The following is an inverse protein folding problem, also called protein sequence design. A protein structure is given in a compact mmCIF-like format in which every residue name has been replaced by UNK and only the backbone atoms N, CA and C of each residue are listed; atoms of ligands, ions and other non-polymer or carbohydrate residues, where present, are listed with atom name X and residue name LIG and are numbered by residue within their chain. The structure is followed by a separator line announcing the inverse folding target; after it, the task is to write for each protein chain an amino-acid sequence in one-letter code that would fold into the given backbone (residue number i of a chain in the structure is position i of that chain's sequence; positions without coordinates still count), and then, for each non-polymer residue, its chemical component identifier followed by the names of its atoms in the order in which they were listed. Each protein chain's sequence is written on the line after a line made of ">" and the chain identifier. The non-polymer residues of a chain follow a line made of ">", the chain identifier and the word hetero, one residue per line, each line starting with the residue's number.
data_IF_642147826316
#
_entry.id   IF_642147826316
#
_cell.length_a   1.000
_cell.length_b   1.000
_cell.length_c   1.000
_cell.angle_alpha   90.00
_cell.angle_beta   90.00
_cell.angle_gamma   90.00
#
_symmetry.space_group_name_H-M   'P 1'
#
loop_
_entity.id
_entity.type
_entity.pdbx_description
1 polymer ?
#
# COMPACT_ATOMS: atom_id res chain seq x y z
N UNK A 1 -18.99 -33.63 -13.76
CA UNK A 1 -17.81 -34.23 -13.47
C UNK A 1 -17.64 -33.49 -12.15
N UNK A 2 -17.59 -34.23 -10.92
CA UNK A 2 -17.29 -33.80 -9.88
C UNK A 2 -15.50 -33.89 -9.79
N UNK A 3 -14.47 -32.93 -9.12
CA UNK A 3 -13.11 -33.23 -8.84
C UNK A 3 -12.86 -34.20 -7.90
N UNK A 4 -11.62 -34.81 -7.83
CA UNK A 4 -11.50 -35.89 -7.07
C UNK A 4 -11.29 -35.13 -5.78
N UNK A 5 -11.90 -35.63 -4.75
CA UNK A 5 -11.68 -35.47 -3.34
C UNK A 5 -11.65 -36.69 -2.34
N UNK A 6 -9.95 -36.81 -1.53
CA UNK A 6 -9.66 -37.66 -1.28
C UNK A 6 -10.48 -38.31 0.34
N UNK A 7 -10.85 -37.39 1.10
CA UNK A 7 -11.73 -37.18 2.18
C UNK A 7 -13.54 -37.07 2.12
N UNK A 8 -13.98 -37.00 0.82
CA UNK A 8 -15.65 -36.70 0.21
C UNK A 8 -15.71 -37.68 -0.44
N UNK A 9 -16.98 -38.40 -0.18
CA UNK A 9 -17.55 -39.83 -1.26
C UNK A 9 -18.36 -38.66 -2.20
N UNK A 10 -18.89 -37.66 -1.97
CA UNK A 10 -19.99 -37.06 -2.15
C UNK A 10 -19.72 -35.70 -3.10
N UNK A 11 -18.83 -35.23 -2.94
CA UNK A 11 -18.05 -33.74 -4.11
C UNK A 11 -16.91 -33.81 -4.08
N UNK A 12 -16.11 -32.80 -4.64
CA UNK A 12 -15.30 -32.83 -5.07
C UNK A 12 -14.72 -31.76 -4.95
N UNK A 13 -13.09 -31.97 -4.23
CA UNK A 13 -12.23 -30.72 -4.08
C UNK A 13 -12.04 -29.42 -5.36
N UNK A 14 -12.76 -28.41 -4.93
CA UNK A 14 -12.08 -26.91 -5.51
C UNK A 14 -10.84 -27.07 -5.65
N UNK A 15 -10.75 -26.48 -7.02
CA UNK A 15 -8.79 -26.07 -7.02
C UNK A 15 -8.68 -25.13 -6.12
N UNK A 16 -9.86 -23.89 -6.09
CA UNK A 16 -9.59 -22.68 -5.52
C UNK A 16 -9.60 -23.33 -3.57
N UNK A 17 -10.27 -24.36 -3.51
CA UNK A 17 -9.86 -24.21 -2.04
C UNK A 17 -8.45 -25.11 -1.46
N UNK A 18 -7.88 -25.25 -2.55
CA UNK A 18 -6.33 -25.91 -2.47
C UNK A 18 -5.55 -24.90 -2.59
N UNK A 19 -5.81 -23.50 -3.25
CA UNK A 19 -5.50 -22.20 -3.25
C UNK A 19 -5.69 -20.88 -1.35
N UNK A 20 -6.29 -21.73 -1.09
CA UNK A 20 -7.68 -20.64 -0.33
C UNK A 20 -6.23 -19.40 0.39
N UNK A 21 -5.40 -20.13 0.87
CA UNK A 21 -4.39 -19.53 1.56
C UNK A 21 -3.36 -18.49 1.20
N UNK A 22 -3.57 -18.75 -0.74
CA UNK A 22 -2.79 -17.69 -1.62
C UNK A 22 -3.77 -16.50 -1.91
N UNK A 23 -4.74 -17.06 -1.86
CA UNK A 23 -5.96 -16.27 -2.42
C UNK A 23 -6.16 -14.67 -1.19
N UNK A 24 -6.09 -15.57 -0.03
CA UNK A 24 -6.04 -14.29 1.42
C UNK A 24 -4.59 -13.38 1.42
N UNK A 25 -3.82 -14.21 1.14
CA UNK A 25 -2.35 -13.41 0.86
C UNK A 25 -2.79 -12.14 0.10
N UNK A 26 -3.02 -13.02 -1.46
CA UNK A 26 -3.48 -11.92 -2.45
C UNK A 26 -4.40 -10.57 -2.36
N UNK A 27 -5.63 -11.40 -1.59
CA UNK A 27 -6.80 -9.80 -1.40
C UNK A 27 -5.99 -9.22 -0.37
N UNK A 28 -5.22 -9.40 0.87
CA UNK A 28 -4.64 -8.41 1.90
C UNK A 28 -3.83 -7.61 1.37
N UNK A 29 -2.87 -8.37 0.32
CA UNK A 29 -1.89 -7.50 -0.17
C UNK A 29 -2.45 -6.32 -0.96
N UNK A 30 -3.44 -6.51 -1.81
CA UNK A 30 -4.46 -5.77 -3.02
C UNK A 30 -5.45 -4.53 -1.72
N UNK A 31 -5.43 -5.07 -1.26
CA UNK A 31 -6.05 -3.76 0.13
C UNK A 31 -5.33 -2.89 0.71
N UNK A 32 -3.91 -3.51 1.17
CA UNK A 32 -2.88 -2.73 1.42
C UNK A 32 -2.74 -2.41 0.25
N UNK A 33 -1.94 -1.64 -0.85
CA UNK A 33 -2.14 -1.80 -1.28
C UNK A 33 -2.59 -0.97 -2.19
N UNK A 34 -3.92 -0.88 -1.95
CA UNK A 34 -4.99 0.40 -2.25
C UNK A 34 -4.94 1.27 -0.78
N UNK A 35 -4.79 0.80 0.28
CA UNK A 35 -4.61 1.30 1.35
C UNK A 35 -3.62 2.67 1.39
N UNK A 36 -2.48 2.25 0.74
CA UNK A 36 -1.06 3.07 0.32
C UNK A 36 -1.57 4.19 -0.53
N UNK A 37 -2.01 3.52 -1.54
CA UNK A 37 -2.11 4.95 -2.75
C UNK A 37 -3.38 5.63 -2.25
N UNK A 38 -4.41 5.41 -1.17
CA UNK A 38 -5.40 6.56 -0.95
C UNK A 38 -4.31 6.93 0.12
N UNK A 39 -3.27 6.41 0.92
CA UNK A 39 -2.82 7.47 2.01
C UNK A 39 -1.71 8.10 1.71
N UNK A 40 -0.92 7.61 0.33
CA UNK A 40 0.21 8.35 -0.29
C UNK A 40 -0.12 9.32 -1.15
N UNK A 41 -2.03 9.46 -1.48
CA UNK A 41 -2.03 11.00 -1.94
C UNK A 41 -2.36 11.50 -0.94
N UNK A 42 -2.09 11.56 0.48
CA UNK A 42 -1.89 12.51 1.40
C UNK A 42 -0.56 12.27 1.82
N UNK A 43 -0.45 13.61 2.44
CA UNK A 43 1.54 13.60 1.95
C UNK A 43 2.28 12.78 2.48
N UNK A 44 2.98 12.11 1.68
CA UNK A 44 3.93 11.09 1.64
C UNK A 44 5.43 11.46 1.94
N UNK A 45 5.55 12.43 3.16
CA UNK A 45 6.46 13.19 3.99
C UNK A 45 6.36 13.58 5.07
N UNK A 46 7.75 13.57 6.10
CA UNK A 46 7.48 14.69 7.12
C UNK A 46 7.82 16.09 7.15
N UNK A 47 7.19 17.36 7.10
CA UNK A 47 8.11 18.12 7.55
C UNK A 47 8.74 18.11 8.93
N UNK A 48 10.25 18.23 8.90
CA UNK A 48 11.41 18.68 9.52
C UNK A 48 11.13 19.85 9.85
N UNK A 49 11.33 20.46 10.85
CA UNK A 49 11.41 21.78 11.59
C UNK A 49 12.63 21.74 12.15
N UNK A 50 13.78 22.52 11.57
CA UNK A 50 14.96 22.16 12.87
C UNK A 50 15.03 23.23 13.95
N UNK A 51 15.00 22.81 15.10
CA UNK A 51 15.07 22.99 16.24
C UNK A 51 16.06 24.67 16.59
N UNK A 52 16.47 25.02 15.51
CA UNK A 52 17.41 26.24 15.36
C UNK A 52 16.72 27.43 15.90
N UNK A 53 15.64 27.47 15.56
CA UNK A 53 14.80 28.68 15.61
C UNK A 53 13.78 28.69 16.04
N UNK A 54 13.50 27.98 17.58
CA UNK A 54 12.55 27.63 18.51
C UNK A 54 11.38 26.75 18.17
N UNK A 55 10.23 26.45 19.04
CA UNK A 55 9.48 25.77 18.35
C UNK A 55 8.46 26.60 17.80
N UNK A 56 7.48 26.00 16.82
CA UNK A 56 6.54 26.56 16.40
C UNK A 56 5.69 27.06 17.51
N UNK A 57 4.63 27.82 17.07
CA UNK A 57 3.40 28.02 18.05
C UNK A 57 2.19 26.96 17.65
N UNK A 58 1.44 26.83 18.38
CA UNK A 58 0.50 26.22 17.84
C UNK A 58 -0.81 26.09 16.36
N UNK A 59 -0.66 28.03 16.88
CA UNK A 59 -1.37 29.23 15.98
C UNK A 59 -0.48 28.71 14.40
N UNK A 60 1.01 28.95 14.08
CA UNK A 60 1.72 28.70 12.69
C UNK A 60 1.09 27.22 12.75
N UNK A 61 1.55 26.00 13.26
CA UNK A 61 1.36 24.71 13.23
C UNK A 61 0.27 24.31 12.81
N UNK A 62 -0.61 24.79 13.00
CA UNK A 62 -2.33 24.62 12.83
C UNK A 62 -2.35 25.65 11.33
N UNK A 63 -1.75 26.92 11.00
CA UNK A 63 -1.96 27.47 9.78
C UNK A 63 -1.22 26.35 8.50
N UNK A 64 -0.16 25.83 9.07
CA UNK A 64 0.42 25.19 7.80
C UNK A 64 0.39 23.60 8.06
N UNK A 65 -0.26 23.46 8.42
CA UNK A 65 -1.55 21.82 8.64
C UNK A 65 -2.42 22.40 7.39
N UNK A 66 -2.84 23.50 7.85
CA UNK A 66 -4.56 23.54 6.80
C UNK A 66 -3.78 24.04 5.39
N UNK A 67 -3.07 25.07 5.05
CA UNK A 67 -2.34 25.14 3.89
C UNK A 67 -1.69 23.98 3.41
N UNK A 68 -0.99 22.73 4.11
CA UNK A 68 -0.25 21.60 3.22
C UNK A 68 -2.13 20.32 2.99
N UNK A 69 -2.77 20.55 3.86
CA UNK A 69 -4.03 19.96 3.39
C UNK A 69 -4.22 20.46 1.94
N UNK A 70 -4.80 21.60 1.85
CA UNK A 70 -5.03 22.69 0.92
C UNK A 70 -4.36 21.89 -0.33
N UNK A 71 -3.16 22.33 -0.26
CA UNK A 71 -2.23 22.58 -1.37
C UNK A 71 -1.98 21.05 -1.70
N UNK A 72 -1.64 20.06 -0.73
CA UNK A 72 -1.36 18.96 -1.68
C UNK A 72 -2.42 17.34 -0.95
N UNK A 73 -3.45 17.46 -0.78
CA UNK A 73 -4.62 16.52 -0.63
C UNK A 73 -5.45 16.69 -2.25
N UNK A 74 -5.44 15.29 -2.26
CA UNK A 74 -5.93 15.36 -3.51
C UNK A 74 -5.05 14.93 -4.85
N UNK A 75 -5.44 13.77 -5.77
CA UNK A 75 -4.68 13.58 -7.04
C UNK A 75 -4.67 14.47 -8.02
N UNK A 76 -4.99 16.11 -8.18
CA UNK A 76 -5.04 16.87 -8.89
C UNK A 76 -3.77 17.90 -8.44
N UNK A 77 -3.63 17.88 -7.24
CA UNK A 77 -2.58 18.30 -6.20
C UNK A 77 -0.81 17.31 -6.17
N UNK A 78 -0.60 16.03 -7.03
CA UNK A 78 -0.11 15.13 -6.83
C UNK A 78 1.11 16.08 -7.73
N UNK A 79 2.40 16.25 -7.55
CA UNK A 79 3.66 16.45 -7.70
C UNK A 79 3.88 18.19 -7.47
N UNK A 80 2.97 18.89 -6.66
CA UNK A 80 3.34 20.55 -7.25
C UNK A 80 4.51 20.84 -6.38
N UNK A 81 5.48 21.96 -6.71
CA UNK A 81 6.63 22.09 -5.89
C UNK A 81 6.53 22.46 -4.71
N UNK A 82 6.90 22.31 -3.56
CA UNK A 82 6.48 23.26 -2.37
C UNK A 82 7.58 23.73 -1.98
N UNK A 83 7.72 25.21 -1.72
CA UNK A 83 8.64 26.07 -1.47
C UNK A 83 8.12 25.96 0.04
N UNK A 84 9.95 25.44 0.43
CA UNK A 84 9.26 25.51 2.20
C UNK A 84 10.98 26.98 2.61
N UNK A 85 10.36 27.49 3.69
CA UNK A 85 10.93 28.75 4.41
C UNK A 85 11.32 28.43 5.77
N UNK A 86 12.32 29.38 5.98
CA UNK A 86 12.80 29.19 7.46
C UNK A 86 13.34 28.02 8.26
N UNK A 87 14.39 27.36 6.92
CA UNK A 87 14.99 25.78 7.53
C UNK A 87 13.74 24.68 7.90
N UNK A 88 12.90 24.88 7.28
CA UNK A 88 11.67 23.91 7.09
C UNK A 88 12.50 22.60 6.03
N UNK A 89 12.49 21.30 6.21
CA UNK A 89 13.00 20.12 5.56
C UNK A 89 11.70 19.39 4.84
N UNK A 90 11.66 19.01 4.13
CA UNK A 90 10.94 18.47 3.55
C UNK A 90 11.37 16.49 3.32
N UNK A 91 11.07 15.54 4.07
CA UNK A 91 11.78 14.42 3.42
C UNK A 91 10.31 14.15 3.27
N UNK A 92 10.54 13.08 2.09
CA UNK A 92 9.59 12.08 1.53
C UNK A 92 10.38 10.48 2.00
N UNK A 93 8.97 10.07 2.89
CA UNK A 93 9.01 8.69 2.71
C UNK A 93 8.99 8.29 1.18
N UNK A 94 9.99 7.14 1.03
CA UNK A 94 10.38 6.27 -0.18
C UNK A 94 9.18 5.32 0.40
N UNK A 95 9.00 4.41 -0.05
CA UNK A 95 8.52 2.88 0.09
C UNK A 95 9.44 2.13 0.62
N UNK A 96 8.92 1.18 1.79
CA UNK A 96 9.93 0.76 3.00
C UNK A 96 9.68 -0.88 2.61
N UNK A 97 11.11 -1.28 2.62
CA UNK A 97 11.07 -2.58 2.41
C UNK A 97 10.38 -3.69 2.76
N UNK A 98 9.40 -3.15 3.58
CA UNK A 98 8.16 -4.63 4.15
C UNK A 98 7.26 -3.94 3.05
N UNK A 99 6.94 -3.19 2.32
CA UNK A 99 6.05 -2.33 1.19
C UNK A 99 6.63 -3.31 -0.12
N UNK A 100 7.66 -3.38 -0.15
CA UNK A 100 8.52 -4.20 -1.56
C UNK A 100 8.12 -6.27 -0.98
N UNK A 101 8.46 -6.44 -0.45
CA UNK A 101 8.22 -7.85 0.56
C UNK A 101 6.37 -8.26 0.57
N UNK A 102 5.78 -6.98 0.47
CA UNK A 102 3.91 -7.17 0.12
C UNK A 102 3.78 -7.61 -1.18
N UNK A 103 4.32 -6.85 -2.43
CA UNK A 103 4.23 -6.84 -3.60
C UNK A 103 5.11 -8.19 -3.87
N UNK A 104 6.07 -8.70 -3.75
CA UNK A 104 6.63 -9.73 -3.96
C UNK A 104 5.85 -11.18 -3.68
N UNK A 105 5.38 -11.16 -2.07
CA UNK A 105 4.29 -12.14 -1.82
C UNK A 105 3.20 -11.91 -2.63
N UNK A 106 2.57 -11.03 -2.84
CA UNK A 106 1.47 -10.81 -3.81
C UNK A 106 1.37 -11.25 -5.74
N UNK A 107 2.77 -11.31 -5.74
CA UNK A 107 2.93 -12.31 -6.98
C UNK A 107 2.98 -13.41 -6.95
N UNK A 108 3.75 -14.04 -5.59
CA UNK A 108 3.99 -14.79 -5.44
C UNK A 108 2.38 -16.31 -5.10
N UNK A 109 1.45 -15.16 -4.03
CA UNK A 109 0.47 -15.73 -4.18
C UNK A 109 -0.32 -15.88 -5.25
N UNK A 110 -0.36 -15.00 -6.35
CA UNK A 110 -1.36 -14.89 -7.51
C UNK A 110 -0.76 -16.13 -8.74
N UNK A 111 0.45 -16.46 -8.63
CA UNK A 111 1.18 -17.52 -9.48
C UNK A 111 1.04 -19.24 -8.89
N UNK A 112 0.86 -18.77 -7.35
CA UNK A 112 -0.06 -20.50 -6.60
C UNK A 112 -1.40 -20.56 -6.94
N UNK A 113 -2.16 -19.37 -7.08
CA UNK A 113 -3.52 -19.49 -7.74
C UNK A 113 -3.55 -19.96 -9.37
N UNK A 114 -2.99 -19.51 -9.87
CA UNK A 114 -3.00 -20.09 -11.44
C UNK A 114 -2.29 -21.23 -11.30
N UNK A 115 -1.44 -22.01 -10.48
CA UNK A 115 -0.88 -23.22 -10.58
C UNK A 115 -1.94 -24.06 -9.97
N UNK A 116 -2.93 -24.01 -9.22
CA UNK A 116 -4.12 -24.79 -8.61
C UNK A 116 -5.08 -24.71 -9.78
N UNK A 117 -5.23 -23.67 -10.72
CA UNK A 117 -5.96 -23.87 -11.81
C UNK A 117 -5.14 -24.85 -12.87
N UNK A 118 -4.21 -25.12 -12.78
CA UNK A 118 -3.45 -25.84 -13.95
C UNK A 118 -2.94 -24.70 -15.05
N UNK A 119 -3.09 -23.69 -14.71
CA UNK A 119 -3.00 -22.30 -15.70
C UNK A 119 -1.38 -21.62 -15.95
N UNK A 120 -0.12 -22.01 -16.75
CA UNK A 120 1.53 -21.62 -16.45
C UNK A 120 0.96 -20.18 -16.57
N UNK A 121 1.25 -19.85 -15.27
CA UNK A 121 1.70 -18.33 -14.99
C UNK A 121 2.87 -17.25 -15.84
N UNK A 122 2.37 -17.23 -16.63
CA UNK A 122 3.00 -16.39 -17.79
C UNK A 122 3.88 -15.07 -17.26
N UNK A 123 5.21 -15.10 -17.49
CA UNK A 123 6.34 -14.43 -16.57
C UNK A 123 6.02 -12.66 -16.34
#
# INVERSE_FOLDING_TARGET
>A
MALFHPLDDHYGMAPLEAAQTSLDIHNASAQWNKALLDNAARPSGALVYSAAAGSLTDEQFSRLKEEMETQFSGAANAGRPMVLDGGLDWKAIALSPKDMDFIEARHAAARDIALAFGVPPKC
#
